data_IF_180270213940
#
_entry.id   IF_180270213940
#
_cell.length_a   1.000
_cell.length_b   1.000
_cell.length_c   1.000
_cell.angle_alpha   90.00
_cell.angle_beta   90.00
_cell.angle_gamma   90.00
#
_symmetry.space_group_name_H-M   'P 1'
#
loop_
_entity.id
_entity.type
_entity.pdbx_description
1 polymer ?
#
# COMPACT_ATOMS: atom_id res chain seq x y z
N UNK A 1 -68.17 -46.48 -16.27
CA UNK A 1 -67.30 -45.22 -16.81
C UNK A 1 -66.32 -44.69 -15.73
N UNK A 2 -64.79 -44.95 -16.64
CA UNK A 2 -63.88 -44.61 -16.12
C UNK A 2 -63.58 -43.10 -16.39
N UNK A 3 -63.98 -42.15 -15.72
CA UNK A 3 -63.54 -40.74 -15.70
C UNK A 3 -62.09 -40.63 -15.94
N UNK A 4 -61.29 -40.43 -17.05
CA UNK A 4 -59.81 -39.71 -17.68
C UNK A 4 -59.41 -38.94 -16.23
N UNK A 5 -58.31 -40.25 -15.89
CA UNK A 5 -57.37 -40.34 -15.37
C UNK A 5 -56.79 -39.05 -16.46
N UNK A 6 -56.38 -38.10 -16.41
CA UNK A 6 -55.31 -36.78 -17.15
C UNK A 6 -54.98 -36.31 -16.32
N UNK A 7 -53.53 -36.66 -15.48
CA UNK A 7 -52.69 -36.23 -14.17
C UNK A 7 -51.28 -36.19 -15.72
N UNK A 8 -51.00 -35.80 -16.87
CA UNK A 8 -50.44 -35.68 -17.68
C UNK A 8 -49.41 -34.48 -17.05
N UNK A 9 -48.94 -34.69 -15.92
CA UNK A 9 -48.04 -33.27 -15.24
C UNK A 9 -46.62 -32.88 -16.10
N UNK A 10 -46.93 -31.86 -16.67
CA UNK A 10 -45.46 -31.22 -17.27
C UNK A 10 -44.84 -30.31 -15.79
N UNK A 11 -45.40 -31.15 -14.72
CA UNK A 11 -44.86 -30.31 -13.55
C UNK A 11 -43.01 -30.40 -13.09
N UNK A 12 -42.71 -31.74 -13.71
CA UNK A 12 -41.59 -32.14 -13.03
C UNK A 12 -40.55 -31.80 -13.84
N UNK A 13 -40.72 -31.39 -15.38
CA UNK A 13 -39.77 -31.07 -15.99
C UNK A 13 -39.54 -29.15 -16.19
N UNK A 14 -40.17 -28.55 -16.32
CA UNK A 14 -40.34 -27.15 -15.40
C UNK A 14 -39.82 -26.60 -14.34
N UNK A 15 -40.18 -27.69 -13.51
CA UNK A 15 -39.15 -27.90 -11.67
C UNK A 15 -37.92 -27.77 -11.82
N UNK A 16 -37.68 -29.15 -12.66
CA UNK A 16 -36.17 -29.60 -12.98
C UNK A 16 -35.84 -28.72 -13.23
N UNK A 17 -35.88 -27.65 -14.09
CA UNK A 17 -35.37 -26.22 -15.49
C UNK A 17 -35.02 -25.57 -14.42
N UNK A 18 -36.08 -25.48 -13.21
CA UNK A 18 -35.77 -23.93 -12.78
C UNK A 18 -34.88 -24.41 -11.67
N UNK A 19 -34.82 -25.42 -11.29
CA UNK A 19 -33.61 -25.89 -10.11
C UNK A 19 -32.36 -25.83 -10.91
N UNK A 20 -32.30 -26.08 -11.89
CA UNK A 20 -31.32 -26.53 -12.47
C UNK A 20 -30.56 -24.69 -12.99
N UNK A 21 -31.12 -24.02 -13.57
CA UNK A 21 -31.32 -22.69 -13.61
C UNK A 21 -31.03 -21.93 -12.74
N UNK A 22 -31.27 -21.98 -11.15
CA UNK A 22 -30.93 -21.30 -9.66
C UNK A 22 -29.55 -21.56 -9.39
N UNK A 23 -29.01 -23.13 -9.46
CA UNK A 23 -27.93 -23.76 -9.63
C UNK A 23 -26.77 -23.14 -10.47
N UNK A 24 -27.33 -23.05 -11.32
CA UNK A 24 -26.32 -22.26 -12.80
C UNK A 24 -25.94 -20.39 -12.64
N UNK A 25 -26.99 -19.81 -11.54
CA UNK A 25 -27.12 -18.31 -11.41
C UNK A 25 -26.10 -18.55 -9.91
N UNK A 26 -26.47 -19.60 -9.25
CA UNK A 26 -25.28 -19.73 -7.74
C UNK A 26 -24.18 -19.65 -8.24
N UNK A 27 -23.68 -20.76 -9.17
CA UNK A 27 -22.55 -21.00 -9.43
C UNK A 27 -21.69 -20.02 -10.08
N UNK A 28 -22.42 -19.42 -11.30
CA UNK A 28 -22.00 -17.54 -11.86
C UNK A 28 -21.82 -16.62 -10.62
N UNK A 29 -22.56 -16.78 -9.66
CA UNK A 29 -22.29 -16.14 -8.27
C UNK A 29 -20.77 -16.54 -7.61
N UNK A 30 -20.63 -17.55 -7.73
CA UNK A 30 -19.67 -18.26 -6.84
C UNK A 30 -18.54 -17.94 -7.58
N UNK A 31 -18.30 -17.53 -8.82
CA UNK A 31 -17.73 -17.66 -10.25
C UNK A 31 -16.65 -16.20 -9.66
N UNK A 32 -18.12 -15.24 -10.18
CA UNK A 32 -17.56 -13.85 -9.64
C UNK A 32 -17.27 -13.33 -8.50
N UNK A 33 -17.86 -13.66 -7.23
CA UNK A 33 -17.04 -14.32 -5.74
C UNK A 33 -15.66 -14.04 -6.09
N UNK A 34 -15.19 -15.44 -6.89
CA UNK A 34 -13.76 -15.94 -7.32
C UNK A 34 -12.94 -14.76 -7.66
N UNK A 35 -13.15 -14.62 -8.92
CA UNK A 35 -12.64 -13.44 -9.86
C UNK A 35 -12.59 -12.43 -9.03
N UNK A 36 -13.27 -11.69 -8.36
CA UNK A 36 -13.59 -10.74 -6.91
C UNK A 36 -11.97 -10.55 -6.19
N UNK A 37 -11.97 -11.95 -5.73
CA UNK A 37 -11.07 -12.30 -4.69
C UNK A 37 -9.76 -12.04 -5.68
N UNK A 38 -9.68 -12.76 -6.53
CA UNK A 38 -8.30 -12.83 -7.51
C UNK A 38 -7.77 -11.38 -7.48
N UNK A 39 -8.73 -10.80 -8.01
CA UNK A 39 -8.36 -9.07 -8.44
C UNK A 39 -8.47 -8.45 -7.10
N UNK A 40 -8.33 -8.74 -5.91
CA UNK A 40 -8.70 -8.20 -4.76
C UNK A 40 -6.86 -8.48 -4.55
N UNK A 41 -6.56 -9.95 -4.65
CA UNK A 41 -5.36 -10.38 -4.53
C UNK A 41 -3.80 -9.86 -5.28
N UNK A 42 -4.38 -9.80 -6.69
CA UNK A 42 -3.66 -9.16 -7.78
C UNK A 42 -3.28 -7.73 -7.32
N UNK A 43 -4.48 -6.97 -7.06
CA UNK A 43 -4.14 -5.25 -6.59
C UNK A 43 -3.26 -5.22 -5.37
N UNK A 44 -3.06 -6.13 -4.45
CA UNK A 44 -2.03 -6.01 -3.21
C UNK A 44 -0.74 -6.68 -3.58
N UNK A 45 -0.65 -7.54 -4.35
CA UNK A 45 0.63 -7.89 -4.84
C UNK A 45 1.27 -6.57 -6.02
N UNK A 46 0.16 -6.03 -6.69
CA UNK A 46 1.38 -4.69 -7.18
C UNK A 46 1.34 -3.35 -6.33
N UNK A 47 0.08 -2.88 -5.69
CA UNK A 47 0.79 -2.32 -4.10
C UNK A 47 2.24 -2.24 -3.33
N UNK A 48 2.12 -3.73 -3.76
CA UNK A 48 3.32 -4.24 -2.54
C UNK A 48 4.76 -3.98 -3.73
N UNK A 49 4.56 -4.65 -5.04
CA UNK A 49 5.39 -4.39 -5.97
C UNK A 49 5.71 -2.58 -6.00
N UNK A 50 5.17 -1.87 -5.82
CA UNK A 50 5.10 -0.51 -5.97
C UNK A 50 6.23 0.23 -4.77
N UNK A 51 5.78 -0.09 -3.58
CA UNK A 51 6.05 0.01 -2.38
C UNK A 51 7.31 -0.46 -2.26
N UNK A 52 7.98 -1.78 -2.94
CA UNK A 52 9.11 -2.46 -3.02
C UNK A 52 9.74 -1.37 -3.89
N UNK A 53 9.69 -0.75 -4.59
CA UNK A 53 10.82 -0.40 -5.77
C UNK A 53 10.65 1.10 -5.85
N UNK A 54 9.75 1.99 -4.87
CA UNK A 54 9.86 3.16 -4.05
C UNK A 54 10.77 2.81 -2.55
N UNK A 55 10.65 2.17 -2.16
CA UNK A 55 11.13 1.68 -1.19
C UNK A 55 12.82 1.70 -1.29
N UNK A 56 13.00 1.00 -2.50
CA UNK A 56 14.57 0.51 -3.01
C UNK A 56 15.26 1.58 -2.97
N UNK A 57 15.11 2.68 -3.53
CA UNK A 57 15.61 4.23 -3.20
C UNK A 57 15.83 4.66 -1.43
N UNK A 58 15.15 3.92 -0.99
CA UNK A 58 15.64 4.44 0.84
C UNK A 58 16.73 3.70 1.53
N UNK A 59 16.63 2.37 0.38
CA UNK A 59 17.88 1.61 0.90
C UNK A 59 19.20 2.26 1.08
N UNK A 60 19.85 2.26 2.21
CA UNK A 60 20.85 3.10 2.37
C UNK A 60 20.94 4.77 3.01
N UNK A 61 19.76 5.06 3.22
CA UNK A 61 19.69 6.45 2.89
C UNK A 61 19.42 6.30 4.82
N UNK A 62 19.19 7.50 4.92
CA UNK A 62 18.81 7.83 6.32
C UNK A 62 17.55 8.00 6.59
N UNK A 63 16.44 7.78 6.92
CA UNK A 63 14.75 8.00 6.63
C UNK A 63 14.30 8.60 8.30
N UNK A 64 13.79 9.80 8.18
CA UNK A 64 12.94 10.36 9.39
C UNK A 64 10.93 9.54 9.44
N UNK A 65 10.89 8.81 10.64
CA UNK A 65 9.85 8.07 10.51
C UNK A 65 8.63 8.57 12.38
N UNK A 66 7.60 8.91 11.85
CA UNK A 66 7.22 8.66 13.48
C UNK A 66 7.09 7.23 14.22
N UNK A 67 6.92 7.47 15.23
CA UNK A 67 6.59 6.69 16.08
C UNK A 67 5.24 6.63 16.94
N UNK A 68 5.01 5.20 17.50
CA UNK A 68 3.59 5.61 17.83
C UNK A 68 2.94 5.94 19.17
N UNK A 69 4.29 7.06 19.37
CA UNK A 69 3.44 7.98 20.69
C UNK A 69 3.71 9.36 20.50
N UNK A 70 4.08 9.80 18.89
CA UNK A 70 4.06 10.74 18.88
C UNK A 70 5.47 11.55 18.93
N UNK A 71 6.17 11.08 18.88
CA UNK A 71 7.70 11.35 18.32
C UNK A 71 7.92 10.75 16.81
N UNK A 72 9.27 11.44 16.91
CA UNK A 72 10.18 11.13 15.48
C UNK A 72 11.55 10.46 16.03
N UNK A 73 11.62 9.22 14.80
CA UNK A 73 13.05 8.25 14.73
C UNK A 73 13.69 8.66 13.91
N UNK A 74 14.79 8.90 13.68
CA UNK A 74 15.93 8.43 12.41
C UNK A 74 17.14 7.15 12.36
N UNK A 75 16.94 6.96 11.38
CA UNK A 75 17.71 6.05 10.62
C UNK A 75 18.48 5.48 9.64
N UNK A 76 19.48 4.47 9.56
CA UNK A 76 19.43 4.38 8.04
C UNK A 76 18.83 3.24 7.93
N UNK A 77 18.44 2.89 6.76
CA UNK A 77 17.28 1.42 6.36
C UNK A 77 18.68 0.67 5.87
N UNK A 78 18.44 -0.90 5.89
CA UNK A 78 19.33 -1.37 6.57
C UNK A 78 18.36 -2.99 5.05
N UNK A 79 17.24 -2.89 4.98
CA UNK A 79 16.56 -3.45 4.44
C UNK A 79 15.15 -3.46 4.05
N UNK A 80 14.40 -3.72 3.38
CA UNK A 80 12.78 -3.67 3.17
C UNK A 80 12.68 -4.98 2.23
N UNK A 81 11.36 -5.72 3.16
CA UNK A 81 10.52 -6.48 3.16
C UNK A 81 9.40 -6.51 3.44
N UNK A 82 8.92 -7.65 2.65
CA UNK A 82 7.11 -8.02 2.82
C UNK A 82 6.95 -8.77 4.36
N UNK A 83 6.21 -8.47 5.04
CA UNK A 83 6.20 -9.43 6.20
C UNK A 83 4.81 -10.40 6.29
N UNK A 84 4.55 -11.51 6.89
CA UNK A 84 3.59 -12.24 6.83
C UNK A 84 2.37 -12.09 6.32
N UNK A 85 1.97 -11.04 6.76
CA UNK A 85 0.93 -10.16 7.09
C UNK A 85 0.32 -9.81 5.46
N UNK A 86 1.69 -9.16 4.59
CA UNK A 86 2.00 -9.01 3.42
C UNK A 86 2.05 -7.21 3.33
N UNK A 87 2.20 -6.35 4.85
CA UNK A 87 2.91 -5.34 4.58
C UNK A 87 4.51 -5.13 4.16
N UNK A 88 4.42 -3.80 3.64
CA UNK A 88 6.07 -3.59 2.92
C UNK A 88 6.32 -2.88 4.09
N UNK A 89 7.63 -3.90 4.64
CA UNK A 89 8.63 -3.07 6.05
C UNK A 89 9.89 -2.20 5.64
N UNK A 90 10.44 -1.64 6.41
CA UNK A 90 11.54 -0.84 6.80
C UNK A 90 12.81 -2.08 7.79
N UNK A 91 13.89 -2.30 7.37
CA UNK A 91 14.41 -2.29 8.51
C UNK A 91 14.93 -1.44 9.12
N UNK A 92 15.53 -0.79 10.47
CA UNK A 92 16.14 0.21 10.25
C UNK A 92 17.11 -0.56 11.60
N UNK A 93 18.54 -1.10 11.76
CA UNK A 93 18.96 -1.31 12.97
C UNK A 93 17.97 -2.68 13.44
N UNK A 94 17.35 -2.49 14.80
CA UNK A 94 16.38 -3.82 15.15
C UNK A 94 15.03 -3.99 15.10
N UNK A 95 14.69 -2.08 14.77
CA UNK A 95 13.17 -1.79 14.32
C UNK A 95 12.63 -1.94 13.21
N UNK A 96 11.42 -2.74 12.70
CA UNK A 96 10.52 -2.85 11.81
C UNK A 96 9.77 -2.02 11.40
N UNK A 97 9.72 -0.66 10.56
CA UNK A 97 9.24 0.38 10.36
C UNK A 97 8.39 -0.17 9.36
N UNK A 98 6.91 0.55 9.40
CA UNK A 98 6.52 0.61 8.32
C UNK A 98 6.41 1.73 7.21
N UNK A 99 6.18 1.56 5.85
CA UNK A 99 6.02 1.99 4.98
C UNK A 99 5.40 3.54 5.24
N UNK A 100 4.12 3.71 5.49
CA UNK A 100 3.27 4.71 6.01
C UNK A 100 3.95 5.52 7.00
N UNK A 101 4.78 5.46 8.24
CA UNK A 101 5.08 5.80 9.10
C UNK A 101 6.58 6.81 8.46
N UNK A 102 6.89 6.43 7.88
CA UNK A 102 7.90 7.28 6.83
C UNK A 102 7.61 8.87 6.44
N UNK A 103 8.04 9.69 7.49
CA UNK A 103 7.87 11.17 7.12
C UNK A 103 9.08 12.43 6.08
N UNK A 104 10.08 11.72 6.35
CA UNK A 104 11.21 12.11 5.31
C UNK A 104 12.43 11.22 5.27
N UNK A 105 13.24 11.80 3.90
CA UNK A 105 14.33 10.74 3.27
C UNK A 105 15.54 12.02 3.46
N UNK A 106 16.70 11.67 3.46
CA UNK A 106 17.76 12.46 3.68
C UNK A 106 19.31 12.17 3.25
N UNK A 107 19.75 12.19 2.60
CA UNK A 107 21.40 11.59 2.51
C UNK A 107 21.53 11.24 3.82
N UNK A 108 22.57 10.44 4.24
CA UNK A 108 23.47 10.89 5.20
C UNK A 108 24.33 11.76 5.17
N UNK A 109 24.29 12.99 5.90
CA UNK A 109 25.57 14.05 5.64
C UNK A 109 26.98 13.41 5.80
N UNK A 110 27.74 13.48 4.64
CA UNK A 110 29.08 13.25 4.64
C UNK A 110 29.77 13.65 5.60
N UNK A 111 30.62 13.08 6.33
CA UNK A 111 31.15 13.96 7.62
C UNK A 111 32.73 14.65 6.95
N UNK A 112 32.36 14.63 5.72
CA UNK A 112 34.04 14.98 4.70
C UNK A 112 34.15 16.19 4.14
N UNK A 113 32.34 17.07 3.89
CA UNK A 113 32.35 18.26 3.39
C UNK A 113 32.16 19.76 4.82
N UNK A 114 33.42 19.86 4.89
CA UNK A 114 33.74 21.30 5.71
C UNK A 114 33.47 22.19 4.86
N UNK A 115 32.11 22.87 5.09
CA UNK A 115 31.19 24.14 4.96
C UNK A 115 31.86 24.60 3.74
N UNK A 116 31.65 26.25 3.38
CA UNK A 116 31.74 27.36 3.53
C UNK A 116 30.82 28.17 3.86
N UNK A 117 30.80 28.57 4.91
CA UNK A 117 29.68 29.41 5.56
C UNK A 117 30.14 30.69 4.92
N UNK A 118 28.98 31.09 4.77
CA UNK A 118 28.48 32.58 3.94
C UNK A 118 28.75 33.63 5.11
N UNK A 119 29.80 33.61 5.42
CA UNK A 119 30.31 34.72 6.80
C UNK A 119 30.04 36.12 5.49
N UNK A 120 29.12 36.99 5.30
CA UNK A 120 29.03 38.15 5.07
C UNK A 120 28.68 39.20 5.96
N UNK A 121 29.36 39.48 6.79
CA UNK A 121 29.03 40.41 7.52
C UNK A 121 30.39 41.92 7.05
N UNK A 122 30.16 42.71 6.80
CA UNK A 122 30.81 44.13 6.60
C UNK A 122 29.88 45.15 7.00
N UNK A 123 29.96 45.45 8.21
CA UNK A 123 29.45 46.08 9.40
C UNK A 123 29.52 48.29 8.99
N UNK A 124 28.92 49.14 9.40
CA UNK A 124 29.06 50.36 9.62
C UNK A 124 29.40 51.42 8.79
N UNK A 125 28.34 51.94 8.41
CA UNK A 125 28.50 53.96 8.40
C UNK A 125 29.03 55.07 7.84
N UNK A 126 28.49 55.44 6.74
CA UNK A 126 28.69 57.04 7.42
C UNK A 126 27.54 57.76 6.75
N UNK A 127 26.45 58.35 7.48
CA UNK A 127 26.34 59.85 7.91
C UNK A 127 26.20 60.77 6.86
N UNK A 128 25.23 61.63 6.42
CA UNK A 128 25.18 62.76 5.72
C UNK A 128 24.99 63.33 4.50
N UNK A 129 24.28 64.19 3.92
CA UNK A 129 24.05 64.92 3.27
C UNK A 129 23.30 65.47 2.12
N UNK A 130 21.82 65.67 2.20
CA UNK A 130 21.53 67.30 1.10
C UNK A 130 21.76 67.00 -0.44
N UNK A 131 21.15 66.71 -0.95
CA UNK A 131 20.11 67.85 -2.10
C UNK A 131 18.73 67.83 -2.68
#
# INVERSE_FOLDING_TARGET
>A
QLRNQTPLEPVDNDSFMQQMATYSSMEEQKQLNSNMLQLLNFQGVLARLQSLSEGSTMLGKEVTYALDGGGEGKGIVDSIFVNEQGEVRLRIGESEIGMNQITGISTPADPGNKTPSSTTGKTADSDKQTS
#
